data_IF_441157462462
#
_entry.id   IF_441157462462
#
_cell.length_a   1.000
_cell.length_b   1.000
_cell.length_c   1.000
_cell.angle_alpha   90.00
_cell.angle_beta   90.00
_cell.angle_gamma   90.00
#
_symmetry.space_group_name_H-M   'P 1'
#
loop_
_entity.id
_entity.type
_entity.pdbx_description
1 polymer ?
#
# COMPACT_ATOMS: atom_id res chain seq x y z
N UNK A 1 22.41 5.43 -48.66
CA UNK A 1 21.17 4.46 -48.60
C UNK A 1 21.44 4.11 -46.81
N UNK A 2 20.36 4.65 -46.11
CA UNK A 2 19.88 4.30 -45.00
C UNK A 2 19.22 3.02 -44.82
N UNK A 3 19.87 1.92 -44.03
CA UNK A 3 19.35 0.90 -43.40
C UNK A 3 18.33 1.15 -42.82
N UNK A 4 17.09 -0.13 -42.83
CA UNK A 4 16.10 0.12 -41.89
C UNK A 4 16.41 -0.17 -40.81
N UNK A 5 16.34 0.50 -39.83
CA UNK A 5 16.15 0.48 -38.09
C UNK A 5 15.02 -1.18 -38.21
N UNK A 6 16.18 -2.03 -38.03
CA UNK A 6 15.61 -3.34 -37.29
C UNK A 6 14.80 -3.12 -36.67
N UNK A 7 13.42 -3.18 -36.41
CA UNK A 7 12.64 -3.33 -35.64
C UNK A 7 12.86 -4.66 -34.74
N UNK A 8 13.69 -4.56 -33.52
CA UNK A 8 13.84 -5.91 -32.73
C UNK A 8 12.12 -6.51 -32.36
N UNK A 9 12.13 -7.78 -32.33
CA UNK A 9 11.27 -8.18 -32.18
C UNK A 9 10.75 -8.26 -30.93
N UNK A 10 9.76 -8.36 -30.22
CA UNK A 10 9.77 -8.92 -28.80
C UNK A 10 9.65 -10.44 -28.43
N UNK A 11 10.80 -10.48 -27.70
CA UNK A 11 11.42 -11.82 -27.05
C UNK A 11 10.88 -12.42 -25.79
N UNK A 12 10.66 -13.45 -25.02
CA UNK A 12 10.40 -13.70 -24.14
C UNK A 12 11.49 -13.46 -22.97
N UNK A 13 12.75 -13.02 -23.20
CA UNK A 13 13.42 -12.40 -22.44
C UNK A 13 12.84 -11.26 -22.35
N UNK A 14 12.08 -9.98 -22.89
CA UNK A 14 11.02 -8.78 -22.50
C UNK A 14 10.73 -8.86 -21.65
N UNK A 15 9.74 -9.95 -21.30
CA UNK A 15 8.77 -10.16 -20.41
C UNK A 15 9.66 -10.15 -19.20
N UNK A 16 8.68 -9.20 -18.32
CA UNK A 16 9.75 -9.50 -16.76
C UNK A 16 8.67 -10.76 -16.04
N UNK A 17 9.68 -11.43 -15.25
CA UNK A 17 8.88 -11.97 -14.32
C UNK A 17 8.14 -11.38 -13.21
N UNK A 18 7.04 -12.06 -13.59
CA UNK A 18 5.08 -12.13 -12.65
C UNK A 18 5.46 -12.01 -10.86
N UNK A 19 5.98 -10.87 -9.96
CA UNK A 19 5.92 -11.21 -8.54
C UNK A 19 4.37 -11.89 -8.33
N UNK A 20 4.39 -12.54 -7.33
CA UNK A 20 3.89 -13.76 -6.59
C UNK A 20 2.97 -12.57 -5.75
N UNK A 21 3.45 -11.85 -5.18
CA UNK A 21 3.26 -10.89 -4.52
C UNK A 21 3.27 -9.56 -4.39
N UNK A 22 2.82 -8.21 -4.99
CA UNK A 22 3.45 -7.29 -5.09
C UNK A 22 2.74 -6.19 -4.39
N UNK A 23 3.02 -5.23 -4.00
CA UNK A 23 2.57 -3.85 -3.11
C UNK A 23 3.68 -2.87 -4.17
N UNK A 24 2.48 -2.11 -5.29
CA UNK A 24 2.64 -0.80 -5.89
C UNK A 24 2.43 0.30 -4.82
N UNK A 25 3.25 1.67 -4.77
CA UNK A 25 3.50 3.10 -4.14
C UNK A 25 3.28 3.94 -5.16
N UNK A 26 2.41 5.11 -4.73
CA UNK A 26 2.49 6.37 -5.63
C UNK A 26 3.30 7.35 -5.15
N UNK A 27 3.92 8.49 -5.96
CA UNK A 27 5.09 8.74 -5.11
C UNK A 27 5.56 9.24 -4.28
N UNK A 28 4.71 9.77 -3.35
CA UNK A 28 3.91 10.15 -2.01
C UNK A 28 4.60 9.30 -1.03
N UNK A 29 4.22 8.13 -1.50
CA UNK A 29 4.39 7.22 -0.22
C UNK A 29 6.00 6.21 -0.05
N UNK A 30 6.40 6.81 -1.20
CA UNK A 30 8.02 6.17 -1.51
C UNK A 30 9.03 6.35 -0.04
N UNK A 31 8.96 7.47 0.31
CA UNK A 31 9.46 7.16 2.05
C UNK A 31 8.69 6.25 2.55
N UNK A 32 8.13 6.09 2.73
CA UNK A 32 7.62 4.65 3.60
C UNK A 32 7.92 3.52 3.45
N UNK A 33 8.82 3.28 1.91
CA UNK A 33 9.02 2.17 1.55
C UNK A 33 10.98 2.06 0.98
N UNK A 34 11.05 3.09 1.50
CA UNK A 34 12.82 3.73 1.30
C UNK A 34 13.25 2.99 2.22
N UNK A 35 14.69 1.81 2.48
CA UNK A 35 15.23 2.07 3.49
C UNK A 35 16.54 3.05 4.25
N UNK A 36 16.58 4.05 3.06
CA UNK A 36 17.50 5.01 3.29
C UNK A 36 17.28 6.41 3.68
N UNK A 37 15.63 5.98 3.46
CA UNK A 37 14.44 7.00 4.77
C UNK A 37 13.86 6.61 5.86
N UNK A 38 14.40 5.06 6.11
CA UNK A 38 13.64 4.76 7.50
C UNK A 38 12.30 3.97 7.45
N UNK A 39 12.05 3.64 6.03
CA UNK A 39 11.12 3.44 5.49
C UNK A 39 10.38 2.36 6.60
N UNK A 40 9.25 2.52 7.43
CA UNK A 40 8.87 2.05 8.38
C UNK A 40 7.60 0.87 7.76
N UNK A 41 7.45 0.77 6.50
CA UNK A 41 6.69 0.11 6.18
C UNK A 41 7.15 -1.17 5.66
N UNK A 42 8.10 -1.29 5.10
CA UNK A 42 9.30 -2.36 5.22
C UNK A 42 9.09 -3.58 6.51
N UNK A 43 9.64 -2.86 7.33
CA UNK A 43 9.46 -3.63 8.75
C UNK A 43 7.88 -4.37 9.08
N UNK A 44 6.83 -3.35 9.03
CA UNK A 44 5.71 -4.05 9.15
C UNK A 44 5.29 -5.07 8.50
N UNK A 45 5.44 -4.90 7.07
CA UNK A 45 5.26 -5.98 5.58
C UNK A 45 6.12 -7.46 6.30
N UNK A 46 7.12 -7.15 6.73
CA UNK A 46 7.89 -8.50 6.91
C UNK A 46 7.44 -9.00 8.09
N UNK A 47 6.93 -8.18 9.30
CA UNK A 47 6.25 -9.02 10.80
C UNK A 47 4.77 -9.51 10.31
N UNK A 48 4.05 -8.98 9.33
CA UNK A 48 2.76 -9.40 8.92
C UNK A 48 3.03 -10.62 7.99
N UNK A 49 4.14 -10.72 7.29
CA UNK A 49 4.09 -12.03 6.56
C UNK A 49 4.95 -13.05 7.65
N UNK A 50 5.96 -12.93 8.34
CA UNK A 50 6.55 -13.37 9.53
C UNK A 50 4.71 -14.15 10.21
N UNK A 51 4.27 -13.26 10.85
CA UNK A 51 3.14 -13.88 11.59
C UNK A 51 2.11 -14.94 10.79
N UNK A 52 2.15 -14.30 9.54
CA UNK A 52 1.24 -15.06 8.68
C UNK A 52 1.60 -16.61 8.37
N UNK A 53 3.21 -16.81 8.32
CA UNK A 53 3.87 -17.87 7.97
C UNK A 53 3.63 -19.05 9.22
N UNK A 54 3.48 -18.09 10.36
CA UNK A 54 3.47 -19.20 11.49
C UNK A 54 1.80 -19.20 11.97
N UNK A 55 1.28 -18.94 11.41
CA UNK A 55 0.11 -18.99 11.96
C UNK A 55 -0.60 -20.21 10.68
N UNK A 56 -0.15 -20.21 9.52
CA UNK A 56 -0.13 -21.01 8.59
C UNK A 56 0.29 -22.22 8.53
N UNK A 57 1.50 -22.14 9.07
CA UNK A 57 2.45 -23.46 8.82
C UNK A 57 3.35 -23.36 7.85
N UNK A 58 3.33 -22.60 6.65
CA UNK A 58 4.56 -22.30 5.54
C UNK A 58 4.60 -21.06 5.39
N UNK A 59 5.94 -20.84 4.57
CA UNK A 59 6.43 -19.77 4.43
C UNK A 59 5.68 -18.51 2.90
N UNK A 60 5.04 -17.87 3.86
CA UNK A 60 4.13 -16.75 2.55
C UNK A 60 5.74 -15.98 1.61
N UNK A 61 5.16 -15.97 0.39
CA UNK A 61 6.38 -15.49 -0.71
C UNK A 61 6.63 -13.89 0.03
N UNK A 62 7.65 -13.89 -0.69
CA UNK A 62 8.51 -12.52 -0.17
C UNK A 62 7.00 -11.42 -0.96
N UNK A 63 7.04 -10.09 -0.74
CA UNK A 63 6.24 -9.12 -1.05
C UNK A 63 7.36 -8.38 -1.62
N UNK A 64 6.95 -8.17 -3.28
CA UNK A 64 8.07 -7.12 -4.11
C UNK A 64 7.17 -5.84 -3.67
N UNK A 65 7.98 -4.82 -3.08
CA UNK A 65 7.57 -3.52 -3.37
C UNK A 65 8.59 -2.81 -4.37
N UNK A 66 7.49 -1.92 -5.28
CA UNK A 66 7.88 -0.66 -6.27
C UNK A 66 6.92 0.51 -6.19
N UNK A 67 8.16 1.23 -6.58
CA UNK A 67 7.14 2.71 -6.96
C UNK A 67 6.32 2.42 -8.35
N UNK A 68 5.16 2.67 -8.47
CA UNK A 68 4.18 2.75 -9.84
C UNK A 68 3.54 4.85 -10.10
N UNK A 69 4.66 5.19 -10.84
CA UNK A 69 4.11 6.86 -11.13
C UNK A 69 3.12 7.03 -11.96
N UNK A 70 2.06 5.59 -12.21
CA UNK A 70 0.64 5.54 -13.32
C UNK A 70 -0.51 5.61 -11.68
N UNK A 71 0.04 5.73 -10.44
CA UNK A 71 -1.17 5.54 -9.37
C UNK A 71 -0.86 7.29 -9.29
N UNK A 72 -1.93 7.04 -8.14
CA UNK A 72 -2.32 8.75 -7.90
C UNK A 72 -1.18 8.65 -6.68
N UNK A 73 -0.70 10.23 -6.16
CA UNK A 73 0.50 10.50 -5.21
C UNK A 73 0.55 9.51 -3.81
N UNK A 74 -1.02 9.18 -3.38
CA UNK A 74 -0.73 8.60 -2.44
C UNK A 74 -1.68 7.60 -2.32
N UNK A 75 -1.66 6.95 -4.06
CA UNK A 75 -2.33 5.24 -3.53
C UNK A 75 -1.27 4.60 -3.10
N UNK A 76 -1.82 3.01 -2.85
CA UNK A 76 -1.22 1.89 -3.01
C UNK A 76 -2.15 1.63 -3.47
N UNK A 77 -1.39 -0.48 -4.41
CA UNK A 77 -1.99 -0.91 -4.91
C UNK A 77 -1.05 -2.32 -4.46
N UNK A 78 -2.32 -3.81 -3.98
CA UNK A 78 -1.40 -4.76 -4.26
C UNK A 78 -2.09 -5.79 -4.93
N UNK A 79 -1.10 -6.41 -5.25
CA UNK A 79 -1.43 -7.36 -6.64
C UNK A 79 -0.76 -8.37 -6.00
N UNK A 80 -1.78 -9.54 -6.38
CA UNK A 80 -1.58 -11.50 -6.70
C UNK A 80 -1.18 -11.86 -8.00
N UNK A 81 0.03 -11.88 -8.49
CA UNK A 81 0.26 -12.84 -9.63
C UNK A 81 0.25 -11.43 -11.03
N UNK A 82 0.50 -10.21 -10.58
CA UNK A 82 0.48 -9.07 -11.33
C UNK A 82 -1.04 -8.46 -11.82
N UNK A 83 -2.33 -9.57 -10.83
CA UNK A 83 -4.00 -8.65 -10.92
C UNK A 83 -3.76 -7.99 -9.69
N UNK A 84 -4.49 -6.66 -9.71
CA UNK A 84 -4.64 -6.04 -8.60
C UNK A 84 -5.68 -6.40 -7.54
N UNK A 85 -5.34 -6.31 -6.42
CA UNK A 85 -6.26 -7.12 -5.33
C UNK A 85 -7.18 -6.22 -4.77
N UNK A 86 -6.25 -5.21 -4.49
CA UNK A 86 -6.25 -4.04 -3.23
C UNK A 86 -6.07 -3.20 -4.07
N UNK A 87 -6.74 -2.01 -3.40
CA UNK A 87 -6.31 -0.75 -3.89
C UNK A 87 -6.86 0.73 -2.69
N UNK A 88 -6.01 1.06 -2.37
CA UNK A 88 -6.61 2.62 -1.64
C UNK A 88 -5.56 3.89 -1.13
N UNK A 89 -6.17 4.91 -0.93
CA UNK A 89 -5.31 6.07 -0.82
C UNK A 89 -4.72 6.50 0.73
N UNK A 90 -3.95 6.55 1.03
CA UNK A 90 -3.30 6.99 2.21
C UNK A 90 -2.84 8.17 2.37
N UNK A 91 -2.92 9.09 3.52
CA UNK A 91 -2.78 10.11 3.98
C UNK A 91 -1.32 10.30 4.90
N UNK A 92 -0.32 10.19 4.30
CA UNK A 92 1.29 10.46 5.52
C UNK A 92 1.08 11.24 6.72
N UNK A 93 0.52 12.18 6.43
CA UNK A 93 0.47 13.44 7.42
C UNK A 93 -0.61 13.39 8.07
N UNK A 94 -1.76 12.42 8.04
CA UNK A 94 -2.81 12.04 8.82
C UNK A 94 -2.85 11.33 9.46
N UNK A 95 -3.92 11.03 10.73
CA UNK A 95 -4.38 9.20 11.65
C UNK A 95 -5.67 9.39 10.86
N UNK A 96 -5.91 8.16 10.90
CA UNK A 96 -6.82 7.25 10.16
C UNK A 96 -8.01 6.97 11.44
N UNK A 97 -8.62 7.42 11.84
CA UNK A 97 -9.84 7.62 13.24
C UNK A 97 -10.92 6.64 12.99
N UNK A 98 -10.77 4.88 12.68
CA UNK A 98 -11.67 4.33 12.18
C UNK A 98 -12.82 3.74 13.80
N UNK A 99 -14.37 3.87 13.29
CA UNK A 99 -15.08 3.96 13.94
C UNK A 99 -15.60 2.37 14.05
N UNK A 100 -15.49 1.60 14.80
CA UNK A 100 -15.58 0.06 15.17
C UNK A 100 -17.33 -0.12 15.42
N UNK A 101 -18.35 0.80 15.44
CA UNK A 101 -19.74 0.74 15.43
C UNK A 101 -19.97 1.11 17.11
N UNK A 102 -18.77 1.95 18.13
CA UNK A 102 -19.56 2.07 19.07
C UNK A 102 -18.74 3.35 20.05
N UNK A 103 -18.90 4.51 18.94
CA UNK A 103 -18.30 6.12 19.12
C UNK A 103 -19.39 7.15 19.09
N UNK A 104 -19.37 7.89 20.65
CA UNK A 104 -20.24 8.61 20.78
C UNK A 104 -20.13 9.82 20.90
N UNK A 105 -20.45 10.06 18.96
CA UNK A 105 -19.64 11.81 19.01
C UNK A 105 -19.87 11.70 17.44
N UNK A 106 -19.46 13.09 16.82
CA UNK A 106 -18.84 13.30 15.79
C UNK A 106 -17.12 14.02 15.44
N UNK A 107 -16.13 13.10 15.04
CA UNK A 107 -14.81 13.97 14.76
C UNK A 107 -14.66 15.10 13.74
N UNK A 108 -14.32 15.83 13.84
CA UNK A 108 -14.08 16.59 12.55
C UNK A 108 -13.15 16.51 11.72
N UNK A 109 -13.08 15.99 10.30
CA UNK A 109 -11.97 15.28 9.60
C UNK A 109 -12.71 15.43 7.82
N UNK A 110 -12.03 14.57 7.21
CA UNK A 110 -12.35 13.77 5.87
C UNK A 110 -12.95 12.35 6.12
N UNK A 111 -13.99 12.30 5.95
CA UNK A 111 -14.71 11.00 5.87
C UNK A 111 -14.32 10.14 4.55
N UNK A 112 -14.17 8.68 4.85
CA UNK A 112 -13.76 7.76 4.30
C UNK A 112 -14.39 6.27 4.99
N UNK A 113 -13.54 5.40 4.48
CA UNK A 113 -13.84 3.86 4.57
C UNK A 113 -12.60 3.32 4.80
N UNK A 114 -12.16 2.48 6.07
CA UNK A 114 -11.25 1.74 6.60
C UNK A 114 -11.04 0.35 5.01
N UNK A 115 -9.56 0.53 4.53
CA UNK A 115 -9.40 -0.63 3.57
C UNK A 115 -9.44 -2.14 4.30
N UNK A 116 -9.31 -2.25 5.18
CA UNK A 116 -9.29 -3.51 5.99
C UNK A 116 -10.68 -4.16 5.85
N UNK A 117 -10.97 -3.27 6.44
CA UNK A 117 -12.83 -4.05 6.89
C UNK A 117 -14.06 -3.22 6.49
N UNK A 118 -13.96 -2.23 5.49
CA UNK A 118 -15.04 -1.46 5.02
C UNK A 118 -15.47 -0.77 6.42
N UNK A 119 -14.99 -0.62 7.34
CA UNK A 119 -15.49 0.68 8.77
C UNK A 119 -15.71 1.81 8.15
N UNK A 120 -16.49 2.84 8.22
CA UNK A 120 -16.51 3.97 8.61
C UNK A 120 -15.52 4.67 9.48
N UNK A 121 -14.71 5.16 8.53
CA UNK A 121 -13.32 6.18 9.00
C UNK A 121 -13.13 7.58 8.84
N UNK A 122 -12.99 8.80 9.30
CA UNK A 122 -12.41 9.92 9.53
C UNK A 122 -10.73 9.99 8.99
N UNK A 123 -10.88 11.07 8.47
CA UNK A 123 -9.27 11.59 7.82
C UNK A 123 -8.92 12.56 9.22
N UNK A 124 -7.81 12.55 10.24
CA UNK A 124 -8.01 13.56 11.35
C UNK A 124 -6.40 14.09 11.13
N UNK A 125 -6.19 15.31 11.95
CA UNK A 125 -4.70 15.64 11.90
C UNK A 125 -4.21 14.88 13.37
N UNK A 126 -2.99 14.77 13.21
CA UNK A 126 -2.40 14.17 14.88
C UNK A 126 -2.75 14.81 16.02
N UNK A 127 -2.87 15.97 16.10
CA UNK A 127 -3.66 16.62 17.23
C UNK A 127 -4.84 16.38 17.45
N UNK A 128 -5.45 15.78 16.69
CA UNK A 128 -7.07 15.41 17.53
C UNK A 128 -7.27 13.92 17.40
N UNK A 129 -5.57 13.37 17.73
CA UNK A 129 -5.73 11.65 18.15
C UNK A 129 -6.63 11.30 19.72
N UNK A 130 -5.82 11.87 20.44
CA UNK A 130 -6.55 12.18 22.16
C UNK A 130 -7.67 12.36 22.10
N UNK A 131 -8.44 13.15 21.51
CA UNK A 131 -10.20 13.58 21.25
C UNK A 131 -10.47 12.68 20.68
N UNK A 132 -10.32 12.32 19.50
CA UNK A 132 -10.77 10.69 18.47
C UNK A 132 -10.44 9.73 19.77
N UNK A 133 -10.10 9.21 20.37
CA UNK A 133 -9.45 7.86 21.26
C UNK A 133 -10.89 8.51 22.45
N UNK A 134 -11.40 9.09 22.87
CA UNK A 134 -12.12 9.28 24.00
C UNK A 134 -13.50 9.33 23.37
N UNK A 135 -13.95 9.74 22.06
CA UNK A 135 -15.29 8.90 21.58
C UNK A 135 -15.47 7.78 21.43
#
# INVERSE_FOLDING_TARGET
GSEPISQRELSWDDVQPVDIIGLEVGYRLIPLVDRDQGGELLERVKGVRKKLSQDFGFLIPAVHIRDNLELTPNSYRITLMGVAVGEAEIRPDQELAINPGQVYGMIDGEPTMDPAFGLEAVWIREEQREHAQAL
#
